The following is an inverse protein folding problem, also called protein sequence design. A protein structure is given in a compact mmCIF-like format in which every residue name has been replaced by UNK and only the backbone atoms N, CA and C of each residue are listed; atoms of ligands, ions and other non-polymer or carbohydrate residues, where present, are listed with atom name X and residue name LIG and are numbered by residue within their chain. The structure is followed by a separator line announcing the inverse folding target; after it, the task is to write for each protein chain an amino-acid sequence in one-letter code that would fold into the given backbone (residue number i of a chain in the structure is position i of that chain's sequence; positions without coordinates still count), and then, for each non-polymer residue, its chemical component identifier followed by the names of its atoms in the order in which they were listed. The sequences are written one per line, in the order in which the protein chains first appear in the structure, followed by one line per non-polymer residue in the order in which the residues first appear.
data_IF_634670669750
#
_entry.id   IF_634670669750
#
_cell.length_a   1.000
_cell.length_b   1.000
_cell.length_c   1.000
_cell.angle_alpha   90.00
_cell.angle_beta   90.00
_cell.angle_gamma   90.00
#
_symmetry.space_group_name_H-M   'P 1'
#
loop_
_entity.id
_entity.type
_entity.pdbx_description
1 polymer ?
#
# COMPACT_ATOMS: atom_id res chain seq x y z
N UNK A 1 19.53 2.34 10.33
CA UNK A 1 19.59 1.49 8.96
C UNK A 1 19.05 0.36 9.52
N UNK A 2 17.45 0.16 9.65
CA UNK A 2 16.99 -0.99 9.68
C UNK A 2 15.72 -0.90 8.68
N UNK A 3 15.18 -2.61 7.96
CA UNK A 3 14.13 -3.31 6.88
C UNK A 3 13.01 -2.71 7.56
N UNK A 4 11.74 -2.22 7.27
CA UNK A 4 10.48 -2.65 7.46
C UNK A 4 9.99 -2.64 6.06
N UNK A 5 9.31 -4.08 6.73
CA UNK A 5 8.12 -4.87 5.72
C UNK A 5 6.62 -4.71 6.13
N UNK A 6 5.96 -4.00 4.97
CA UNK A 6 4.73 -4.07 5.72
C UNK A 6 3.50 -4.44 4.70
N UNK A 7 3.18 -5.94 5.10
CA UNK A 7 2.02 -6.46 5.26
C UNK A 7 0.64 -5.99 5.72
N UNK A 8 -0.25 -5.99 4.47
CA UNK A 8 -1.31 -5.51 5.17
C UNK A 8 -2.61 -5.87 4.23
N UNK A 9 -4.28 -5.83 4.64
CA UNK A 9 -5.25 -6.31 3.23
C UNK A 9 -5.16 -5.16 2.40
N UNK A 10 -4.95 -5.18 1.09
CA UNK A 10 -4.68 -4.88 0.08
C UNK A 10 -5.53 -3.60 0.18
N UNK A 11 -6.33 -3.18 0.79
CA UNK A 11 -8.09 -2.01 0.69
C UNK A 11 -7.48 -0.87 0.91
N UNK A 12 -7.67 0.04 0.24
CA UNK A 12 -7.69 1.46 0.45
C UNK A 12 -7.75 1.93 2.15
N UNK A 13 -8.74 1.60 2.98
CA UNK A 13 -8.52 1.55 4.24
C UNK A 13 -8.20 1.27 4.72
N UNK A 14 -7.29 0.18 4.47
CA UNK A 14 -6.22 -0.37 5.34
C UNK A 14 -4.50 0.20 4.59
N UNK A 15 -4.44 0.55 3.56
CA UNK A 15 -3.21 0.83 2.78
C UNK A 15 -3.09 2.78 3.07
N UNK A 16 -3.67 3.16 3.01
CA UNK A 16 -3.99 4.85 3.13
C UNK A 16 -3.54 5.24 4.46
N UNK A 17 -4.25 4.82 5.62
CA UNK A 17 -3.01 5.10 6.99
C UNK A 17 -1.90 4.91 6.89
N UNK A 18 -1.78 4.06 6.60
CA UNK A 18 0.22 3.23 6.34
C UNK A 18 0.95 4.02 5.82
N UNK A 19 0.72 5.14 4.55
CA UNK A 19 1.69 5.83 4.05
C UNK A 19 2.43 6.66 4.51
N UNK A 20 1.88 7.61 5.41
CA UNK A 20 2.21 8.90 6.37
C UNK A 20 3.13 8.04 7.35
N UNK A 21 3.02 6.53 7.82
CA UNK A 21 4.08 5.93 8.77
C UNK A 21 5.25 5.68 7.98
N UNK A 22 5.19 5.72 6.81
CA UNK A 22 6.17 5.03 5.99
C UNK A 22 6.87 6.03 5.50
N UNK A 23 6.28 7.83 5.01
CA UNK A 23 6.89 8.42 4.55
C UNK A 23 7.91 9.07 6.29
N UNK A 24 7.81 9.00 7.10
CA UNK A 24 8.13 9.21 8.67
C UNK A 24 9.14 8.46 8.42
N UNK A 25 9.40 6.90 8.39
CA UNK A 25 10.12 6.18 8.37
C UNK A 25 11.49 6.62 7.40
N UNK A 26 11.19 6.34 6.43
CA UNK A 26 12.09 7.04 5.38
C UNK A 26 12.66 8.44 5.70
N UNK A 27 12.13 9.52 6.08
CA UNK A 27 12.44 10.34 6.47
C UNK A 27 13.16 10.70 7.86
N UNK A 28 13.43 9.55 8.63
CA UNK A 28 14.44 9.08 9.58
C UNK A 28 15.58 8.04 8.93
N UNK A 29 15.81 7.71 7.94
CA UNK A 29 16.72 7.20 6.82
C UNK A 29 16.47 5.69 7.40
N UNK A 30 15.09 4.86 7.64
CA UNK A 30 14.76 3.70 7.11
C UNK A 30 14.98 3.44 6.21
N UNK A 31 14.24 2.15 5.77
CA UNK A 31 14.07 1.24 4.33
C UNK A 31 12.60 0.66 4.38
N UNK A 32 11.83 0.85 4.05
CA UNK A 32 10.69 0.48 3.60
C UNK A 32 9.95 0.25 2.52
N UNK A 33 9.68 -1.66 2.80
CA UNK A 33 9.08 -1.79 1.68
C UNK A 33 7.76 -2.71 1.67
N UNK A 34 6.97 -2.12 0.68
CA UNK A 34 5.67 -2.55 0.42
C UNK A 34 5.54 -3.78 -0.20
N UNK A 35 4.79 -4.49 0.19
CA UNK A 35 3.92 -6.05 -0.63
C UNK A 35 2.48 -5.82 -0.78
N UNK A 36 2.30 -5.70 -2.33
CA UNK A 36 0.51 -5.10 -2.46
C UNK A 36 0.44 -5.30 -3.82
N UNK A 37 -1.00 -5.69 -4.25
CA UNK A 37 -1.18 -5.65 -5.70
C UNK A 37 -0.64 -4.33 -6.07
N UNK A 38 -0.47 -4.38 -7.94
CA UNK A 38 0.23 -3.46 -8.56
C UNK A 38 -0.70 -1.98 -8.75
N UNK A 39 -2.21 -2.38 -8.40
CA UNK A 39 -3.47 -0.59 -8.31
C UNK A 39 -2.66 0.16 -7.07
N UNK A 40 -1.73 0.00 -6.28
CA UNK A 40 -1.17 0.24 -4.90
C UNK A 40 0.43 1.20 -5.54
N UNK A 41 1.09 0.46 -6.50
CA UNK A 41 2.10 0.87 -6.97
C UNK A 41 2.38 2.40 -6.82
N UNK A 42 1.56 3.23 -7.42
CA UNK A 42 1.18 4.85 -7.13
C UNK A 42 1.96 5.39 -6.25
N UNK A 43 0.60 4.79 -5.47
CA UNK A 43 0.34 5.62 -3.81
C UNK A 43 1.97 5.05 -2.96
N UNK A 44 2.19 3.60 -3.34
CA UNK A 44 3.41 3.71 -2.30
C UNK A 44 4.57 4.26 -2.93
N UNK A 45 4.83 4.54 -3.98
CA UNK A 45 6.47 4.78 -4.54
C UNK A 45 6.58 6.24 -4.44
N UNK A 46 5.21 7.00 -4.43
CA UNK A 46 5.14 8.37 -3.75
C UNK A 46 5.90 8.65 -2.41
N UNK A 47 5.32 7.57 -1.37
CA UNK A 47 6.03 8.11 -0.06
C UNK A 47 7.99 7.62 -0.10
N UNK A 48 8.17 7.19 -1.10
CA UNK A 48 9.63 6.72 -1.63
C UNK A 48 10.28 5.59 -0.78
N UNK A 49 9.08 4.40 -0.46
CA UNK A 49 9.36 2.96 -0.10
C UNK A 49 8.64 2.50 -1.73
N UNK A 50 9.99 1.21 -0.90
CA UNK A 50 10.18 0.29 -2.50
C UNK A 50 8.99 -0.74 -2.00
N UNK A 51 8.00 -0.80 -3.50
CA UNK A 51 7.34 -1.47 -4.01
C UNK A 51 7.25 -2.79 -4.55
N UNK A 52 6.79 -4.00 -4.00
CA UNK A 52 7.16 -5.14 -4.45
C UNK A 52 5.27 -5.95 -4.96
N UNK A 53 4.96 -6.41 -5.86
CA UNK A 53 3.43 -6.70 -6.52
C UNK A 53 3.99 -8.15 -5.91
N UNK A 54 2.71 -9.07 -5.78
CA UNK A 54 2.11 -9.95 -5.37
C UNK A 54 0.71 -10.04 -6.35
N UNK A 55 0.72 -10.91 -6.35
CA UNK A 55 -1.44 -11.40 -6.94
C UNK A 55 -1.46 -12.15 -5.78
N UNK A 56 -2.71 -11.67 -5.86
CA UNK A 56 -3.85 -11.74 -4.65
C UNK A 56 -5.32 -12.42 -5.22
N UNK A 57 -5.76 -13.54 -5.47
CA UNK A 57 -7.03 -13.78 -5.60
C UNK A 57 -7.97 -13.61 -4.67
N UNK A 58 -7.76 -12.59 -3.57
CA UNK A 58 -8.85 -12.02 -2.97
C UNK A 58 -9.00 -10.98 -3.39
N UNK A 59 -7.79 -10.15 -3.67
CA UNK A 59 -8.36 -8.63 -4.72
C UNK A 59 -8.62 -8.79 -5.80
N UNK A 60 -8.33 -9.86 -6.92
CA UNK A 60 -9.23 -9.97 -7.70
C UNK A 60 -10.57 -10.64 -8.21
N UNK A 61 -10.86 -11.94 -7.19
CA UNK A 61 -11.90 -12.29 -7.43
C UNK A 61 -13.01 -12.06 -6.46
N UNK A 62 -12.82 -11.39 -5.14
CA UNK A 62 -14.11 -11.69 -4.73
C UNK A 62 -14.38 -10.27 -3.84
N UNK A 63 -14.07 -8.83 -4.46
CA UNK A 63 -14.74 -7.58 -4.38
C UNK A 63 -15.00 -7.39 -5.70
N UNK A 64 -16.72 -6.60 -6.13
CA UNK A 64 -17.31 -5.82 -6.94
C UNK A 64 -16.48 -4.75 -7.11
N UNK A 65 -15.81 -4.72 -8.55
CA UNK A 65 -15.42 -2.95 -8.90
C UNK A 65 -16.18 -1.63 -8.30
N UNK A 66 -17.33 -2.30 -7.86
CA UNK A 66 -18.10 -0.55 -7.20
C UNK A 66 -17.54 -0.80 -5.79
N UNK A 67 -17.72 -1.98 -5.19
CA UNK A 67 -16.85 -1.92 -3.47
C UNK A 67 -15.89 -1.51 -3.30
N UNK A 68 -15.18 -1.63 -4.53
CA UNK A 68 -13.68 -0.74 -4.31
C UNK A 68 -13.70 0.35 -4.81
N UNK A 69 -13.96 1.18 -5.91
CA UNK A 69 -14.35 2.69 -6.42
C UNK A 69 -15.20 3.00 -5.59
N UNK A 70 -16.03 2.68 -4.25
CA UNK A 70 -16.73 3.51 -3.35
C UNK A 70 -15.96 4.23 -2.12
N UNK A 71 -15.23 3.63 -1.94
CA UNK A 71 -14.06 4.30 -0.58
C UNK A 71 -12.82 4.42 -0.54
N UNK A 72 -12.40 5.75 -1.39
CA UNK A 72 -11.11 6.33 -1.44
C UNK A 72 -10.94 7.25 -1.86
N UNK A 73 -11.99 7.62 -3.20
CA UNK A 73 -11.68 8.76 -4.25
C UNK A 73 -11.32 10.26 -3.93
N UNK A 74 -11.65 10.06 -2.84
CA UNK A 74 -12.01 11.88 -2.01
C UNK A 74 -10.87 12.16 -0.75
N UNK A 75 -9.90 11.78 -0.64
CA UNK A 75 -8.75 12.25 0.20
C UNK A 75 -7.89 12.25 -0.27
#
# INVERSE_FOLDING_TARGET
MTIYAVLTVPGYGHVNPTLALAEELIARGEQVIYYLPEEFRASVEATGAIFRPYESEAWTKFLPAWLLLSWGRLI
#
